data_IF_150959788136
#
_entry.id   IF_150959788136
#
_cell.length_a   1.000
_cell.length_b   1.000
_cell.length_c   1.000
_cell.angle_alpha   90.00
_cell.angle_beta   90.00
_cell.angle_gamma   90.00
#
_symmetry.space_group_name_H-M   'P 1'
#
loop_
_entity.id
_entity.type
_entity.pdbx_description
1 polymer ?
#
# COMPACT_ATOMS: atom_id res chain seq x y z
N UNK A 1 7.66 3.28 9.42
CA UNK A 1 7.55 2.02 8.83
C UNK A 1 9.04 2.59 7.54
N UNK A 2 9.66 2.00 6.85
CA UNK A 2 10.57 2.43 5.86
C UNK A 2 9.09 1.99 4.49
N UNK A 3 9.34 3.24 3.50
CA UNK A 3 8.29 2.88 2.44
C UNK A 3 8.92 3.92 0.92
N UNK A 4 8.38 3.88 -0.20
CA UNK A 4 8.50 4.42 -0.93
C UNK A 4 7.52 5.23 -1.59
N UNK A 5 7.53 5.82 -2.94
CA UNK A 5 6.65 6.29 -3.26
C UNK A 5 7.12 5.89 -5.40
N UNK A 6 5.58 5.68 -5.84
CA UNK A 6 5.72 5.67 -7.35
C UNK A 6 4.44 6.29 -7.92
N UNK A 7 4.44 6.61 -8.94
CA UNK A 7 3.31 7.19 -10.39
C UNK A 7 3.58 6.13 -10.92
N UNK A 8 2.39 5.48 -10.94
CA UNK A 8 1.14 4.97 -11.94
C UNK A 8 0.26 5.47 -12.26
N UNK A 9 0.52 5.05 -13.83
CA UNK A 9 -1.04 5.72 -14.42
C UNK A 9 -1.94 4.80 -14.58
N UNK A 10 -2.96 5.28 -13.68
CA UNK A 10 -4.63 4.29 -13.47
C UNK A 10 -5.77 4.15 -14.76
N UNK A 11 -6.28 3.27 -14.81
CA UNK A 11 -7.18 2.60 -15.74
C UNK A 11 -7.67 4.13 -16.99
N UNK A 12 -7.67 5.30 -15.92
CA UNK A 12 -8.52 6.76 -16.57
C UNK A 12 -7.26 7.90 -17.18
N UNK A 13 -5.77 7.59 -17.45
CA UNK A 13 -4.87 7.89 -17.45
C UNK A 13 -4.74 8.97 -16.26
N UNK A 14 -4.87 9.07 -15.08
CA UNK A 14 -4.87 10.07 -14.00
C UNK A 14 -3.46 9.22 -13.45
N UNK A 15 -2.45 9.96 -13.01
CA UNK A 15 -1.03 9.35 -12.14
C UNK A 15 -1.72 9.25 -10.91
N UNK A 16 -1.80 7.98 -10.54
CA UNK A 16 -2.07 7.80 -9.23
C UNK A 16 -1.12 7.54 -8.54
N UNK A 17 -0.65 8.21 -7.29
CA UNK A 17 0.40 8.23 -6.02
C UNK A 17 0.72 6.82 -5.57
N UNK A 18 1.66 5.92 -5.95
CA UNK A 18 1.11 4.51 -5.01
C UNK A 18 2.11 4.27 -4.62
N UNK A 19 1.99 3.68 -2.77
CA UNK A 19 2.86 3.34 -2.15
C UNK A 19 3.89 1.72 -2.60
N UNK A 20 4.91 2.10 -2.67
CA UNK A 20 5.65 0.90 -2.58
C UNK A 20 5.95 0.67 -1.05
N UNK A 21 5.61 -0.67 -0.64
CA UNK A 21 6.14 -1.25 0.94
C UNK A 21 5.87 -2.68 0.51
N UNK A 22 6.61 -3.32 1.63
CA UNK A 22 6.32 -4.83 1.91
C UNK A 22 4.97 -4.98 2.64
N UNK A 23 4.13 -5.59 2.39
CA UNK A 23 2.65 -6.13 2.70
C UNK A 23 3.16 -7.83 3.68
N UNK A 24 2.21 -7.53 4.82
CA UNK A 24 2.71 -8.58 6.23
C UNK A 24 2.42 -10.11 5.65
N UNK A 25 3.00 -10.95 5.27
CA UNK A 25 3.19 -12.23 5.02
C UNK A 25 2.04 -12.56 5.91
N UNK A 26 1.33 -14.11 4.87
CA UNK A 26 0.54 -14.60 5.09
C UNK A 26 -0.83 -14.54 5.43
N UNK A 27 -1.34 -12.47 5.03
CA UNK A 27 -2.84 -12.15 4.78
C UNK A 27 -2.52 -12.10 3.46
N UNK A 28 -3.64 -12.31 3.05
CA UNK A 28 -4.74 -12.27 1.61
C UNK A 28 -5.44 -11.19 1.69
N UNK A 29 -5.10 -10.23 0.51
CA UNK A 29 -6.51 -9.44 0.83
C UNK A 29 -5.80 -7.84 -0.23
N UNK A 30 -6.78 -7.07 -0.09
CA UNK A 30 -6.43 -5.84 -0.62
C UNK A 30 -5.91 -4.14 0.70
N UNK A 31 -4.21 -4.37 0.41
CA UNK A 31 -3.72 -3.59 1.22
C UNK A 31 -3.69 -1.82 1.15
N UNK A 32 -4.04 -0.98 1.40
CA UNK A 32 -4.33 0.14 1.60
C UNK A 32 -3.32 1.20 2.67
N UNK A 33 -2.48 2.22 2.48
CA UNK A 33 -1.98 2.93 3.18
C UNK A 33 -3.14 4.37 3.35
N UNK A 34 -2.98 4.74 4.54
CA UNK A 34 -3.70 5.94 4.93
C UNK A 34 -2.88 7.21 5.65
N UNK A 35 -2.64 8.05 5.36
CA UNK A 35 -1.57 9.02 6.31
C UNK A 35 -2.41 10.65 5.75
N UNK A 36 -1.88 11.55 6.97
CA UNK A 36 -2.48 12.78 7.06
C UNK A 36 -1.54 13.92 6.57
N UNK A 37 -2.13 14.37 5.03
CA UNK A 37 -1.92 15.23 4.26
C UNK A 37 -2.13 16.70 4.12
N UNK A 38 -1.01 17.77 4.15
CA UNK A 38 -2.27 19.10 4.01
C UNK A 38 -3.22 19.77 4.59
N UNK A 39 -3.71 18.42 6.05
CA UNK A 39 -4.66 18.65 6.83
C UNK A 39 -5.47 18.06 6.54
N UNK A 40 -5.61 16.92 5.49
CA UNK A 40 -6.37 15.83 5.23
C UNK A 40 -5.72 14.45 5.25
N UNK A 41 -6.93 13.04 5.78
CA UNK A 41 -6.58 11.98 5.71
C UNK A 41 -6.28 11.52 4.11
N UNK A 42 -5.60 11.27 3.37
CA UNK A 42 -5.26 10.33 2.07
C UNK A 42 -5.41 9.24 2.40
N UNK A 43 -6.03 8.29 0.81
CA UNK A 43 -5.57 6.88 0.83
C UNK A 43 -4.90 6.60 -0.22
N UNK A 44 -4.18 5.86 -0.48
CA UNK A 44 -3.34 5.47 -1.43
C UNK A 44 -2.98 3.96 -1.55
N UNK A 45 -3.23 3.76 -2.46
CA UNK A 45 -2.93 1.99 -3.04
C UNK A 45 -1.91 1.71 -2.33
N UNK A 46 -1.25 0.09 -2.37
CA UNK A 46 -0.25 -0.30 -1.73
C UNK A 46 0.16 -1.01 -3.13
N UNK A 47 1.82 -1.07 -3.85
CA UNK A 47 2.39 -2.06 -4.73
C UNK A 47 3.15 -2.75 -3.62
N UNK A 48 2.65 -4.16 -3.46
CA UNK A 48 3.64 -5.21 -2.72
C UNK A 48 4.99 -4.79 -3.68
N UNK A 49 6.16 -4.59 -3.27
CA UNK A 49 7.60 -4.95 -3.50
C UNK A 49 7.45 -6.57 -3.43
N UNK A 50 8.09 -7.11 -4.03
CA UNK A 50 8.78 -8.52 -3.85
C UNK A 50 9.88 -8.52 -2.70
N UNK A 51 10.06 -9.03 -1.55
CA UNK A 51 11.12 -8.95 -0.64
C UNK A 51 12.75 -9.34 -1.37
N UNK A 52 12.65 -9.85 -2.46
CA UNK A 52 14.30 -10.30 -3.38
C UNK A 52 14.32 -9.20 -4.24
N UNK A 53 13.40 -8.49 -4.60
CA UNK A 53 13.27 -6.78 -5.72
C UNK A 53 14.36 -5.87 -4.99
N UNK A 54 15.38 -5.42 -5.66
CA UNK A 54 15.52 -3.82 -5.49
C UNK A 54 15.08 -2.82 -5.52
N UNK A 55 15.22 -2.36 -4.51
CA UNK A 55 14.33 -1.20 -3.93
C UNK A 55 14.59 0.07 -5.23
N UNK A 56 12.94 -0.13 -5.81
CA UNK A 56 12.49 0.90 -7.12
C UNK A 56 12.74 2.43 -6.80
N UNK A 57 12.49 2.72 -5.75
CA UNK A 57 13.00 4.23 -4.96
C UNK A 57 13.31 4.63 -3.89
N UNK A 58 13.92 5.67 -3.14
CA UNK A 58 13.95 5.51 -2.00
C UNK A 58 13.80 5.31 -1.04
N UNK A 59 14.10 4.69 0.03
CA UNK A 59 13.58 4.93 1.15
C UNK A 59 12.59 6.18 1.90
N UNK A 60 11.78 6.28 2.29
CA UNK A 60 11.30 7.23 3.06
C UNK A 60 10.74 7.18 4.42
N UNK A 61 10.41 7.75 5.30
CA UNK A 61 9.90 7.59 6.80
C UNK A 61 8.47 8.19 6.58
N UNK A 62 7.33 7.38 6.60
CA UNK A 62 5.92 8.12 6.63
C UNK A 62 5.43 7.59 8.16
N UNK A 63 4.17 8.33 8.53
CA UNK A 63 3.41 8.16 9.87
C UNK A 63 1.79 7.91 9.01
N UNK A 64 1.08 6.85 9.77
CA UNK A 64 -0.33 6.57 9.40
C UNK A 64 -1.10 5.02 9.74
N UNK A 65 -1.83 4.81 8.86
CA UNK A 65 -2.03 3.30 9.14
C UNK A 65 -2.64 2.70 7.53
N UNK A 66 -1.92 1.27 8.18
CA UNK A 66 -2.03 0.44 6.80
C UNK A 66 -3.27 -0.44 7.31
N UNK A 67 -4.34 -0.45 6.31
CA UNK A 67 -5.52 -1.10 6.76
C UNK A 67 -5.50 -2.62 5.28
N UNK A 68 -6.32 -2.92 5.54
CA UNK A 68 -7.21 -4.76 4.97
C UNK A 68 -8.35 -4.66 4.36
N UNK A 69 -8.60 -4.02 3.38
CA UNK A 69 -9.89 -3.64 2.93
C UNK A 69 -11.17 -4.86 3.12
N UNK A 70 -10.36 -5.46 2.27
CA UNK A 70 -11.30 -7.07 2.47
C UNK A 70 -10.84 -8.64 3.67
N UNK A 71 -10.89 -7.81 4.55
CA UNK A 71 -9.97 -9.14 5.56
C UNK A 71 -11.82 -9.62 5.91
N UNK A 72 -12.49 -8.99 5.58
CA UNK A 72 -13.90 -10.24 6.26
C UNK A 72 -14.14 -10.89 4.89
N UNK A 73 -13.68 -10.95 3.38
CA UNK A 73 -13.45 -12.00 2.62
C UNK A 73 -12.62 -13.18 2.63
N UNK A 74 -11.67 -12.80 3.73
CA UNK A 74 -9.94 -13.77 3.24
C UNK A 74 -10.35 -14.49 5.18
N UNK A 75 -11.07 -14.28 5.78
CA UNK A 75 -11.34 -14.57 7.35
C UNK A 75 -12.46 -16.08 7.07
N UNK A 76 -12.77 -16.56 5.95
CA UNK A 76 -13.53 -17.29 5.82
C UNK A 76 -13.25 -18.87 5.25
N UNK A 77 -11.66 -19.39 5.35
CA UNK A 77 -11.41 -20.28 4.77
C UNK A 77 -10.95 -21.33 5.65
N UNK A 78 -11.25 -21.68 7.24
CA UNK A 78 -10.89 -22.17 8.17
C UNK A 78 -12.12 -22.96 9.01
N UNK A 79 -13.30 -23.57 7.57
CA UNK A 79 -14.25 -24.39 8.27
C UNK A 79 -14.35 -25.52 7.69
#
# INVERSE_FOLDING_TARGET
MLAATTELRGARDEVEETVLMPTPAGVVGSWTWTEQRGGAWERLPILSQDQYDLPLARPELRSGFLTLDDAAAHSRTDR
#
